data_IF_205208939967
#
_entry.id   IF_205208939967
#
_cell.length_a   1.000
_cell.length_b   1.000
_cell.length_c   1.000
_cell.angle_alpha   90.00
_cell.angle_beta   90.00
_cell.angle_gamma   90.00
#
_symmetry.space_group_name_H-M   'P 1'
#
loop_
_entity.id
_entity.type
_entity.pdbx_description
1 polymer ?
#
# COMPACT_ATOMS: atom_id res chain seq x y z
N UNK A 1 -5.89 -11.80 -17.60
CA UNK A 1 -6.01 -11.08 -16.01
C UNK A 1 -4.97 -11.19 -14.83
N UNK A 2 -3.74 -9.91 -14.86
CA UNK A 2 -3.23 -10.52 -13.53
C UNK A 2 -3.22 -9.91 -12.56
N UNK A 3 -3.80 -10.21 -11.26
CA UNK A 3 -4.48 -9.77 -10.72
C UNK A 3 -3.31 -9.55 -9.51
N UNK A 4 -3.14 -7.87 -8.90
CA UNK A 4 -1.49 -7.46 -8.80
C UNK A 4 -1.94 -7.40 -7.04
N UNK A 5 -1.96 -8.09 -6.45
CA UNK A 5 -1.51 -8.30 -5.28
C UNK A 5 -0.74 -6.96 -4.02
N UNK A 6 -1.68 -6.08 -3.97
CA UNK A 6 -1.59 -4.78 -3.28
C UNK A 6 -1.25 -4.86 -1.53
N UNK A 7 -0.36 -4.27 -1.28
CA UNK A 7 -0.04 -4.07 0.77
C UNK A 7 -0.38 -2.98 1.19
N UNK A 8 -1.13 -2.57 2.15
CA UNK A 8 -1.05 -0.95 2.79
C UNK A 8 0.40 -0.69 4.02
N UNK A 9 0.45 0.35 3.32
CA UNK A 9 1.75 0.41 3.92
C UNK A 9 1.79 0.87 5.65
N UNK A 10 0.91 1.06 6.10
CA UNK A 10 0.34 1.50 7.25
C UNK A 10 0.12 0.28 8.19
N UNK A 11 -0.88 -0.74 7.68
CA UNK A 11 -1.58 -1.66 8.46
C UNK A 11 -0.75 -3.11 8.56
N UNK A 12 -0.40 -3.27 7.16
CA UNK A 12 0.04 -4.68 6.60
C UNK A 12 -1.53 -5.10 5.45
N UNK A 13 -2.73 -4.63 5.67
CA UNK A 13 -3.59 -5.31 4.86
C UNK A 13 -2.85 -5.58 3.07
N UNK A 14 -3.54 -7.40 2.41
CA UNK A 14 -3.50 -6.90 1.33
C UNK A 14 -5.09 -6.97 0.63
N UNK A 15 -5.04 -6.63 -0.49
CA UNK A 15 -6.19 -6.23 -1.07
C UNK A 15 -4.99 -6.88 -2.72
N UNK A 16 -6.44 -7.24 -3.73
CA UNK A 16 -6.38 -7.92 -5.11
C UNK A 16 -6.82 -6.25 -5.48
N UNK A 17 -5.83 -5.95 -6.56
CA UNK A 17 -5.95 -4.80 -7.42
C UNK A 17 -6.22 -5.23 -8.52
N UNK A 18 -6.96 -5.02 -9.23
CA UNK A 18 -7.56 -5.84 -10.69
C UNK A 18 -7.27 -4.22 -11.20
N UNK A 19 -6.28 -4.66 -12.36
CA UNK A 19 -6.70 -3.17 -13.52
C UNK A 19 -7.08 -3.64 -14.83
N UNK A 20 -8.55 -3.24 -14.87
CA UNK A 20 -8.46 -1.85 -15.13
C UNK A 20 -9.67 -1.22 -14.74
N UNK A 21 -10.03 0.25 -15.95
CA UNK A 21 -9.80 1.26 -15.93
C UNK A 21 -10.73 2.12 -14.72
N UNK A 22 -9.98 2.64 -13.70
CA UNK A 22 -10.08 4.61 -13.24
C UNK A 22 -11.32 4.84 -13.03
N UNK A 23 -12.33 3.84 -12.35
CA UNK A 23 -13.58 4.51 -11.73
C UNK A 23 -13.83 4.34 -10.20
N UNK A 24 -13.88 3.03 -9.75
CA UNK A 24 -14.30 2.67 -8.46
C UNK A 24 -13.82 1.62 -7.07
N UNK A 25 -12.64 1.46 -7.53
CA UNK A 25 -11.75 1.05 -6.24
C UNK A 25 -11.61 2.14 -4.98
N UNK A 26 -12.26 1.91 -3.96
CA UNK A 26 -12.15 2.81 -2.92
C UNK A 26 -10.14 3.08 -2.71
N UNK A 27 -9.49 4.21 -2.79
CA UNK A 27 -8.21 4.37 -2.55
C UNK A 27 -7.92 4.06 -1.30
N UNK A 28 -9.10 4.16 -0.44
CA UNK A 28 -8.64 3.86 1.38
C UNK A 28 -8.10 2.91 1.67
N UNK A 29 -7.65 2.08 2.68
CA UNK A 29 -7.40 0.77 3.12
C UNK A 29 -8.62 0.87 4.18
N UNK A 30 -9.63 -0.22 3.89
CA UNK A 30 -10.49 -0.23 4.75
C UNK A 30 -10.68 -1.02 6.35
N UNK A 31 -9.26 -1.10 6.62
CA UNK A 31 -8.90 -1.46 7.95
C UNK A 31 -8.08 -0.25 8.85
N UNK A 32 -7.69 0.88 8.21
CA UNK A 32 -7.28 1.94 8.85
C UNK A 32 -7.36 3.30 8.08
N UNK A 33 -7.85 3.78 6.50
CA UNK A 33 -8.26 4.65 6.29
C UNK A 33 -6.99 5.33 5.64
N UNK A 34 -5.80 4.74 5.88
CA UNK A 34 -4.61 4.94 4.74
C UNK A 34 -4.60 4.84 3.31
N UNK A 35 -4.09 5.67 2.58
CA UNK A 35 -4.70 5.56 1.03
C UNK A 35 -2.82 5.06 0.14
N UNK A 36 -2.01 4.74 1.21
CA UNK A 36 -1.08 4.38 0.37
C UNK A 36 -0.73 2.48 0.30
N UNK A 37 -0.18 2.60 -0.72
CA UNK A 37 -0.12 0.96 -0.92
C UNK A 37 0.86 0.79 -1.71
N UNK A 38 1.38 -0.45 -2.04
CA UNK A 38 2.34 -1.15 -2.93
C UNK A 38 2.31 -2.21 -3.37
N UNK A 39 2.58 -2.76 -3.93
CA UNK A 39 2.59 -4.03 -4.33
C UNK A 39 3.58 -4.93 -3.62
N UNK A 40 3.19 -6.08 -3.51
CA UNK A 40 3.66 -7.15 -2.43
C UNK A 40 4.95 -7.65 -2.61
N UNK A 41 5.03 -7.63 -4.36
CA UNK A 41 6.37 -8.38 -5.13
C UNK A 41 7.40 -7.29 -5.11
N UNK A 42 7.20 -6.06 -4.66
CA UNK A 42 7.96 -4.56 -4.52
C UNK A 42 8.36 -4.59 -3.10
N UNK A 43 8.20 -4.90 -2.37
CA UNK A 43 7.86 -5.13 -0.69
C UNK A 43 9.15 -6.15 -0.50
N UNK A 44 10.21 -5.62 0.21
CA UNK A 44 10.72 -6.95 1.19
C UNK A 44 10.55 -7.05 2.46
N UNK A 45 10.67 -7.80 3.53
CA UNK A 45 10.48 -7.42 4.97
C UNK A 45 11.29 -6.08 5.50
N UNK A 46 12.17 -5.61 5.00
CA UNK A 46 13.11 -4.31 5.48
C UNK A 46 12.11 -3.09 5.35
N UNK A 47 11.37 -3.47 4.08
CA UNK A 47 10.78 -2.07 3.61
C UNK A 47 9.21 -2.33 4.14
N UNK A 48 8.92 -3.00 4.75
CA UNK A 48 7.58 -3.45 5.28
C UNK A 48 7.90 -2.71 6.80
N UNK A 49 8.89 -3.58 7.46
CA UNK A 49 9.54 -2.74 8.58
C UNK A 49 9.51 -1.64 9.16
N UNK A 50 10.31 -0.62 8.21
CA UNK A 50 10.54 0.82 8.12
C UNK A 50 9.45 1.13 8.03
N UNK A 51 8.09 1.24 6.98
CA UNK A 51 6.90 1.77 7.07
C UNK A 51 6.11 1.58 8.13
N UNK A 52 5.71 0.28 8.80
CA UNK A 52 5.30 0.14 10.01
C UNK A 52 6.17 0.33 11.65
N UNK A 53 7.21 0.78 11.33
CA UNK A 53 7.58 0.94 12.52
C UNK A 53 7.69 2.89 12.35
N UNK A 54 7.44 3.78 11.53
CA UNK A 54 7.14 4.87 11.38
C UNK A 54 5.90 5.54 11.58
N UNK A 55 5.89 6.80 12.72
CA UNK A 55 4.25 7.32 12.40
C UNK A 55 4.19 7.48 11.41
N UNK A 56 3.01 7.74 10.91
CA UNK A 56 2.24 8.47 9.60
C UNK A 56 2.98 9.83 8.74
N UNK A 57 3.04 10.51 9.75
CA UNK A 57 4.07 11.85 9.39
C UNK A 57 5.22 11.65 8.96
N UNK A 58 6.06 11.04 9.37
CA UNK A 58 7.32 10.83 8.91
C UNK A 58 7.25 9.86 8.01
N UNK A 59 6.34 9.00 7.12
CA UNK A 59 6.50 8.40 5.98
C UNK A 59 6.21 8.51 4.43
N UNK A 60 6.55 10.40 4.55
CA UNK A 60 6.68 11.15 3.32
C UNK A 60 8.19 10.68 2.84
N UNK A 61 8.29 9.79 2.16
CA UNK A 61 9.38 9.95 1.39
C UNK A 61 9.80 10.61 0.31
N UNK A 62 9.82 12.05 0.26
CA UNK A 62 9.88 12.12 -1.25
C UNK A 62 11.44 11.79 -2.07
N UNK A 63 10.43 11.42 -3.00
CA UNK A 63 11.29 11.43 -4.19
C UNK A 63 11.83 12.40 -4.83
N UNK A 64 13.38 11.94 -4.87
CA UNK A 64 14.09 13.62 -5.44
C UNK A 64 14.48 13.10 -6.84
#
# INVERSE_FOLDING_TARGET
MESLVVECLRCGSHRHAEHPPLRKVNPECPRCGYVGWAAVEDLTERDRRALRGRPLERRRLRIA
#
